data_IF_987080258147
#
_entry.id   IF_987080258147
#
_cell.length_a   1.000
_cell.length_b   1.000
_cell.length_c   1.000
_cell.angle_alpha   90.00
_cell.angle_beta   90.00
_cell.angle_gamma   90.00
#
_symmetry.space_group_name_H-M   'P 1'
#
loop_
_entity.id
_entity.type
_entity.pdbx_description
1 polymer ?
#
# COMPACT_ATOMS: atom_id res chain seq x y z
N UNK A 1 -79.63 -35.02 -21.22
CA UNK A 1 -78.90 -33.33 -20.63
C UNK A 1 -77.13 -33.54 -21.41
N UNK A 2 -77.49 -32.38 -22.35
CA UNK A 2 -75.95 -31.90 -22.71
C UNK A 2 -75.46 -31.13 -21.64
N UNK A 3 -74.15 -31.83 -21.30
CA UNK A 3 -73.19 -31.49 -19.79
C UNK A 3 -73.09 -29.83 -20.80
N UNK A 4 -73.45 -28.86 -19.72
CA UNK A 4 -73.10 -27.15 -20.18
C UNK A 4 -71.47 -27.87 -19.20
N UNK A 5 -70.40 -26.84 -19.66
CA UNK A 5 -69.27 -26.40 -19.41
C UNK A 5 -68.99 -25.52 -18.63
N UNK A 6 -69.27 -24.70 -17.94
CA UNK A 6 -68.74 -23.29 -17.05
C UNK A 6 -67.62 -23.55 -16.79
N UNK A 7 -66.71 -22.41 -17.63
CA UNK A 7 -65.64 -21.93 -16.68
C UNK A 7 -65.08 -20.92 -16.03
N UNK A 8 -65.02 -20.62 -14.93
CA UNK A 8 -64.37 -19.35 -14.48
C UNK A 8 -63.12 -18.97 -14.24
N UNK A 9 -62.37 -17.89 -14.14
CA UNK A 9 -61.08 -17.41 -13.75
C UNK A 9 -61.24 -17.17 -12.70
N UNK A 10 -59.74 -17.49 -11.90
CA UNK A 10 -59.24 -16.96 -10.71
C UNK A 10 -58.29 -16.13 -11.35
N UNK A 11 -58.18 -15.33 -10.94
CA UNK A 11 -57.16 -13.98 -10.73
C UNK A 11 -56.52 -14.24 -9.52
N UNK A 12 -55.03 -14.39 -9.81
CA UNK A 12 -54.23 -14.47 -8.92
C UNK A 12 -53.30 -13.57 -9.01
N UNK A 13 -52.86 -12.73 -7.83
CA UNK A 13 -51.75 -11.28 -7.72
C UNK A 13 -50.85 -11.78 -6.62
N UNK A 14 -49.56 -11.84 -7.50
CA UNK A 14 -48.53 -12.21 -6.24
C UNK A 14 -47.50 -10.86 -6.47
N UNK A 15 -47.39 -10.79 -5.09
CA UNK A 15 -46.58 -9.35 -4.98
C UNK A 15 -45.65 -9.69 -4.73
N UNK A 16 -44.73 -9.40 -5.15
CA UNK A 16 -43.10 -9.16 -5.47
C UNK A 16 -42.68 -8.65 -4.08
N UNK A 17 -41.86 -9.70 -3.26
CA UNK A 17 -40.84 -9.45 -2.44
C UNK A 17 -39.77 -9.31 -2.08
N UNK A 18 -39.01 -7.75 -2.36
CA UNK A 18 -37.54 -7.65 -2.22
C UNK A 18 -36.58 -8.48 -1.68
N UNK A 19 -35.55 -9.25 -2.36
CA UNK A 19 -34.28 -9.39 -2.12
C UNK A 19 -33.14 -8.85 -1.98
N UNK A 20 -32.48 -9.48 -1.24
CA UNK A 20 -30.71 -8.69 -1.32
C UNK A 20 -30.20 -9.20 -2.34
N UNK A 21 -28.78 -8.29 -2.65
CA UNK A 21 -28.19 -8.58 -3.48
C UNK A 21 -27.14 -9.58 -3.15
N UNK A 22 -26.93 -10.49 -3.81
CA UNK A 22 -25.88 -11.75 -3.80
C UNK A 22 -24.42 -11.41 -4.38
N UNK A 23 -23.25 -10.68 -3.35
CA UNK A 23 -22.06 -10.71 -3.66
C UNK A 23 -21.15 -11.60 -4.33
N UNK A 24 -20.32 -11.52 -5.55
CA UNK A 24 -19.00 -12.53 -5.77
C UNK A 24 -17.86 -11.38 -6.41
N UNK A 25 -17.19 -12.28 -7.09
CA UNK A 25 -15.98 -11.40 -7.89
C UNK A 25 -15.02 -11.48 -6.55
N UNK A 26 -13.98 -10.52 -6.90
CA UNK A 26 -12.53 -10.20 -6.15
C UNK A 26 -12.88 -9.74 -4.89
N UNK A 27 -13.08 -10.37 -3.84
CA UNK A 27 -13.51 -9.57 -2.19
C UNK A 27 -11.84 -9.35 -1.91
N UNK A 28 -10.59 -9.17 -2.43
CA UNK A 28 -9.31 -9.18 -2.47
C UNK A 28 -8.49 -9.03 -3.24
N UNK A 29 -7.09 -8.28 -3.32
CA UNK A 29 -5.85 -7.94 -3.67
C UNK A 29 -4.96 -7.44 -3.12
N UNK A 30 -3.86 -8.14 -3.93
CA UNK A 30 -2.63 -7.80 -3.23
C UNK A 30 -1.78 -7.41 -4.87
N UNK A 31 0.03 -6.51 -4.31
CA UNK A 31 0.58 -5.53 -5.16
C UNK A 31 1.77 -4.85 -4.18
N UNK A 32 2.52 -4.64 -4.55
CA UNK A 32 3.47 -3.53 -4.19
C UNK A 32 3.38 -2.47 -3.57
N UNK A 33 3.71 -1.92 -3.00
CA UNK A 33 3.87 -0.34 -2.72
C UNK A 33 4.20 0.75 -3.79
N UNK A 34 5.22 0.21 -4.71
CA UNK A 34 5.18 1.06 -5.75
C UNK A 34 5.05 0.45 -6.94
N UNK A 35 4.29 -0.64 -6.85
CA UNK A 35 3.61 -1.36 -8.01
C UNK A 35 2.33 -0.78 -8.69
N UNK A 36 1.92 0.92 -8.75
CA UNK A 36 1.22 1.31 -9.01
C UNK A 36 -0.82 0.71 -8.45
N UNK A 37 -1.70 0.79 -8.93
CA UNK A 37 -2.91 0.81 -8.50
C UNK A 37 -3.17 -1.14 -8.57
N UNK A 38 -3.51 -1.59 -7.41
CA UNK A 38 -4.11 -2.72 -7.32
C UNK A 38 -5.49 -2.81 -7.50
N UNK A 39 -6.22 -3.66 -8.53
CA UNK A 39 -7.43 -3.69 -9.12
C UNK A 39 -8.39 -5.09 -8.95
N UNK A 40 -9.59 -5.18 -8.83
CA UNK A 40 -9.96 -6.46 -9.16
C UNK A 40 -11.62 -5.64 -9.89
N UNK A 41 -12.37 -6.82 -9.43
CA UNK A 41 -14.04 -6.79 -9.98
C UNK A 41 -14.84 -7.82 -8.88
N UNK A 42 -15.71 -6.54 -8.22
CA UNK A 42 -17.00 -7.14 -7.57
C UNK A 42 -17.70 -7.44 -8.48
N UNK A 43 -18.46 -8.42 -8.62
CA UNK A 43 -20.13 -8.89 -9.16
C UNK A 43 -21.59 -8.76 -8.38
N UNK A 44 -22.26 -8.79 -8.70
CA UNK A 44 -23.68 -9.12 -7.93
C UNK A 44 -24.75 -9.39 -8.83
N UNK A 45 -25.57 -10.57 -8.16
CA UNK A 45 -26.42 -10.83 -8.88
C UNK A 45 -27.79 -10.68 -7.65
N UNK A 46 -28.79 -10.37 -8.19
CA UNK A 46 -30.30 -9.81 -7.69
C UNK A 46 -31.23 -10.43 -7.96
N UNK A 47 -32.56 -10.84 -7.81
CA UNK A 47 -34.00 -12.03 -8.26
C UNK A 47 -34.94 -10.65 -9.02
N UNK A 48 -34.85 -10.00 -8.15
CA UNK A 48 -35.52 -8.57 -8.54
C UNK A 48 -34.94 -7.68 -9.62
N UNK A 49 -33.49 -7.65 -9.80
CA UNK A 49 -32.72 -7.10 -10.66
C UNK A 49 -31.62 -6.10 -10.35
N UNK A 50 -30.98 -6.13 -10.83
CA UNK A 50 -29.30 -4.35 -10.97
C UNK A 50 -29.20 -3.97 -11.91
N UNK A 51 -30.40 -3.22 -12.78
CA UNK A 51 -30.67 -2.45 -13.79
C UNK A 51 -30.36 -0.76 -13.21
N UNK A 52 -29.90 -0.66 -11.98
CA UNK A 52 -29.84 0.79 -11.96
C UNK A 52 -28.25 0.98 -12.67
N UNK A 53 -28.04 2.43 -12.76
CA UNK A 53 -26.88 2.81 -13.22
C UNK A 53 -25.60 2.88 -11.89
N UNK A 54 -26.44 2.81 -10.82
CA UNK A 54 -25.13 3.49 -9.60
C UNK A 54 -25.12 2.07 -8.46
N UNK A 55 -25.10 0.50 -9.14
CA UNK A 55 -24.85 -0.59 -8.05
C UNK A 55 -23.82 -0.31 -6.98
N UNK A 56 -22.57 0.27 -7.44
CA UNK A 56 -21.82 -0.60 -6.37
C UNK A 56 -21.08 1.24 -5.90
N UNK A 57 -20.66 1.11 -4.50
CA UNK A 57 -20.18 2.53 -4.13
C UNK A 57 -19.29 2.22 -2.99
N UNK A 58 -18.01 2.80 -3.25
CA UNK A 58 -17.11 3.15 -2.13
C UNK A 58 -17.70 4.15 -1.16
N UNK A 59 -18.37 3.11 0.71
CA UNK A 59 -18.96 3.76 1.62
C UNK A 59 -17.75 3.66 2.91
N UNK A 60 -16.73 2.40 3.02
CA UNK A 60 -15.97 2.76 4.02
C UNK A 60 -14.17 3.28 3.14
N UNK A 61 -13.83 4.34 3.29
CA UNK A 61 -12.57 4.71 2.95
C UNK A 61 -11.84 3.64 3.12
N UNK A 62 -10.38 3.37 2.66
CA UNK A 62 -9.43 3.22 2.83
C UNK A 62 -8.52 3.99 3.83
N UNK A 63 -7.14 3.01 4.82
CA UNK A 63 -7.06 4.15 5.97
C UNK A 63 -5.76 3.92 5.39
N UNK A 64 -5.05 3.48 4.23
CA UNK A 64 -3.84 3.50 3.96
C UNK A 64 -3.37 3.95 2.43
N UNK A 65 -5.02 4.43 1.63
CA UNK A 65 -4.65 4.87 0.23
C UNK A 65 -5.97 5.18 -0.27
N UNK A 66 -6.01 5.10 -1.32
CA UNK A 66 -7.09 5.96 -2.10
C UNK A 66 -8.21 4.47 -2.57
N UNK A 67 -9.08 4.20 -2.54
CA UNK A 67 -9.89 3.06 -3.46
C UNK A 67 -10.84 4.07 -3.47
N UNK A 68 -11.50 3.34 -5.26
CA UNK A 68 -12.66 3.42 -6.42
C UNK A 68 -12.96 2.33 -6.46
N UNK A 69 -13.89 2.57 -7.33
CA UNK A 69 -15.14 1.86 -7.27
C UNK A 69 -15.90 2.07 -8.88
N UNK A 70 -15.88 1.78 -10.02
CA UNK A 70 -17.21 1.91 -11.27
C UNK A 70 -18.69 1.50 -10.48
N UNK A 71 -19.15 2.17 -11.01
CA UNK A 71 -20.83 2.49 -10.27
C UNK A 71 -21.39 1.00 -10.74
N UNK A 72 -20.98 1.22 -12.23
CA UNK A 72 -22.32 0.25 -12.78
C UNK A 72 -21.61 -1.08 -12.70
N UNK A 73 -19.96 -1.49 -13.44
CA UNK A 73 -19.43 -2.61 -13.69
C UNK A 73 -18.71 -3.59 -12.57
N UNK A 74 -18.55 -2.25 -10.88
CA UNK A 74 -18.18 -3.56 -10.07
C UNK A 74 -16.74 -3.73 -9.86
N UNK A 75 -16.05 -2.92 -11.15
CA UNK A 75 -14.52 -2.89 -11.22
C UNK A 75 -14.03 -1.85 -10.30
N UNK A 76 -13.12 -2.53 -9.06
CA UNK A 76 -12.63 -1.49 -8.20
C UNK A 76 -11.14 -1.22 -8.62
N UNK A 77 -10.57 -0.46 -8.02
CA UNK A 77 -8.96 0.30 -8.09
C UNK A 77 -8.68 0.59 -6.63
N UNK A 78 -7.45 0.04 -6.11
CA UNK A 78 -6.78 0.98 -4.49
C UNK A 78 -5.53 1.54 -5.27
N UNK A 79 -5.00 2.52 -5.06
CA UNK A 79 -3.86 3.02 -5.03
C UNK A 79 -3.10 3.30 -3.72
N UNK A 80 -2.44 2.62 -3.22
CA UNK A 80 -1.30 2.59 -1.53
C UNK A 80 -0.85 3.98 -1.57
N UNK A 81 -0.73 4.50 -0.32
CA UNK A 81 -0.03 5.91 -0.04
C UNK A 81 1.26 5.43 -0.60
N UNK A 82 1.95 6.44 -0.35
CA UNK A 82 3.73 6.79 -0.88
C UNK A 82 4.47 5.92 0.10
N UNK A 83 5.26 5.01 0.04
CA UNK A 83 5.58 4.00 0.68
C UNK A 83 4.73 3.30 2.11
N UNK A 84 3.87 3.10 1.65
CA UNK A 84 3.19 2.33 2.17
C UNK A 84 3.02 0.39 2.11
N UNK A 85 3.59 -0.22 3.32
CA UNK A 85 3.50 -1.36 3.25
C UNK A 85 2.41 -2.08 4.42
N UNK A 86 1.57 -3.05 4.28
CA UNK A 86 0.74 -4.00 5.04
C UNK A 86 -0.44 -4.21 4.38
N UNK A 87 -1.61 -4.82 5.52
CA UNK A 87 -2.50 -4.80 5.06
C UNK A 87 -3.67 -3.36 5.16
N UNK A 88 -4.58 -3.31 4.44
CA UNK A 88 -5.59 -1.77 4.39
C UNK A 88 -7.07 -2.90 3.79
N UNK A 89 -7.81 -2.15 3.70
CA UNK A 89 -9.12 -2.21 3.29
C UNK A 89 -10.19 -1.37 3.35
N UNK A 90 -11.04 -1.13 2.36
CA UNK A 90 -12.19 -0.40 1.99
C UNK A 90 -13.35 -1.26 1.81
N UNK A 91 -14.63 -0.21 1.82
CA UNK A 91 -16.01 -1.05 2.53
C UNK A 91 -16.82 -0.81 0.89
N UNK A 92 -17.59 -1.41 0.25
CA UNK A 92 -17.69 -1.16 -0.89
C UNK A 92 -19.75 -1.43 -0.50
N UNK A 93 -20.95 -1.14 -0.85
CA UNK A 93 -21.86 -0.90 -0.70
C UNK A 93 -22.67 -1.28 -1.66
N UNK A 94 -23.51 -2.54 -2.20
CA UNK A 94 -24.20 -2.55 -3.13
C UNK A 94 -25.77 -2.67 -2.84
N UNK A 95 -26.15 -2.04 -3.65
CA UNK A 95 -27.68 -0.85 -3.90
C UNK A 95 -28.56 -1.39 -5.06
N UNK A 96 -29.55 -2.33 -4.78
CA UNK A 96 -30.80 -3.02 -5.77
C UNK A 96 -31.48 -1.94 -6.15
N UNK A 97 -32.27 -1.94 -6.92
CA UNK A 97 -33.11 -1.36 -7.67
C UNK A 97 -34.77 -1.00 -6.83
N UNK A 98 -34.64 -1.52 -5.83
CA UNK A 98 -35.53 -1.50 -4.50
C UNK A 98 -35.13 -0.57 -3.78
N UNK A 99 -33.76 -0.73 -3.59
CA UNK A 99 -32.91 0.40 -2.06
C UNK A 99 -32.62 -0.40 -1.06
N UNK A 100 -32.33 -2.24 -1.03
CA UNK A 100 -31.69 -2.77 -0.12
C UNK A 100 -30.34 -2.88 -0.40
N UNK A 101 -29.51 -2.81 0.36
CA UNK A 101 -27.98 -2.51 0.47
C UNK A 101 -27.73 -3.53 1.26
N UNK A 102 -26.72 -4.44 0.79
CA UNK A 102 -25.31 -4.94 1.71
C UNK A 102 -23.93 -4.43 1.28
N UNK A 103 -23.25 -5.01 2.31
CA UNK A 103 -21.45 -4.22 2.13
C UNK A 103 -20.63 -5.13 2.12
N UNK A 104 -19.60 -5.44 1.19
CA UNK A 104 -18.62 -6.13 1.47
C UNK A 104 -17.01 -5.45 1.37
N UNK A 105 -16.42 -5.71 2.65
CA UNK A 105 -14.90 -5.25 2.98
C UNK A 105 -14.37 -6.14 1.58
N UNK A 106 -12.98 -5.18 0.73
CA UNK A 106 -12.10 -5.53 -0.14
C UNK A 106 -11.06 -5.84 0.97
N UNK A 107 -10.40 -6.37 1.09
CA UNK A 107 -9.13 -7.02 1.87
C UNK A 107 -7.67 -6.46 0.93
N UNK A 108 -6.74 -5.74 1.33
CA UNK A 108 -5.70 -5.67 0.26
C UNK A 108 -4.43 -6.08 1.23
N UNK A 109 -3.48 -6.80 0.10
CA UNK A 109 -1.90 -6.44 1.27
C UNK A 109 -1.32 -5.75 0.29
N UNK A 110 -0.65 -5.17 0.45
CA UNK A 110 0.47 -4.29 -0.07
C UNK A 110 1.97 -4.66 0.77
N UNK A 111 2.80 -5.29 -0.32
CA UNK A 111 4.31 -5.42 0.07
C UNK A 111 5.16 -4.58 -0.49
N UNK A 112 6.38 -4.45 0.71
CA UNK A 112 7.53 -3.70 1.07
C UNK A 112 7.98 -4.03 -0.44
N UNK A 113 8.61 -2.80 -1.20
CA UNK A 113 10.27 -2.38 -1.77
C UNK A 113 11.02 -2.26 -1.12
N UNK A 114 12.14 -2.26 -1.33
CA UNK A 114 12.91 -1.69 -0.65
C UNK A 114 13.95 -0.72 -1.46
N UNK A 115 13.56 0.60 -0.63
CA UNK A 115 13.90 1.85 -1.70
C UNK A 115 15.58 2.40 -1.31
N UNK A 116 16.04 1.81 0.15
CA UNK A 116 17.22 2.41 0.18
C UNK A 116 17.96 1.33 -0.59
N UNK A 117 19.25 1.99 -0.74
CA UNK A 117 20.59 1.30 -1.47
C UNK A 117 22.08 1.04 -0.67
N UNK A 118 22.82 0.07 -0.36
CA UNK A 118 23.73 0.48 0.46
C UNK A 118 24.99 1.05 -0.02
N UNK A 119 25.70 2.42 0.52
CA UNK A 119 26.78 3.14 0.43
C UNK A 119 27.67 2.55 0.31
N UNK A 120 29.44 3.08 -0.69
CA UNK A 120 30.69 3.37 -0.01
C UNK A 120 31.42 4.56 0.49
N UNK A 121 32.30 4.49 1.13
CA UNK A 121 32.88 5.69 1.59
C UNK A 121 34.26 4.90 1.98
N UNK A 122 35.43 6.15 1.88
CA UNK A 122 37.12 5.88 1.64
C UNK A 122 37.46 6.79 2.34
N UNK A 123 38.35 6.80 3.28
CA UNK A 123 39.30 7.82 3.90
C UNK A 123 40.48 6.98 3.78
N UNK A 124 41.33 8.39 4.76
CA UNK A 124 42.83 7.54 5.42
C UNK A 124 43.14 7.20 6.64
N UNK A 125 43.54 6.33 6.99
CA UNK A 125 43.77 6.47 8.76
C UNK A 125 43.71 7.99 9.22
N UNK A 126 43.72 7.56 10.72
CA UNK A 126 43.78 9.21 10.90
C UNK A 126 42.73 10.08 10.42
N UNK A 127 41.99 10.18 9.48
CA UNK A 127 41.68 11.22 9.14
C UNK A 127 39.96 11.13 9.04
N UNK A 128 39.23 11.66 10.22
CA UNK A 128 37.74 11.93 9.55
C UNK A 128 37.41 12.22 8.58
N UNK A 129 36.66 11.79 8.01
CA UNK A 129 35.64 12.10 6.62
C UNK A 129 34.11 12.79 7.29
N UNK A 130 33.80 13.60 6.40
CA UNK A 130 32.19 14.80 6.81
C UNK A 130 31.67 14.46 5.33
N UNK A 131 30.91 13.32 5.66
CA UNK A 131 29.46 13.58 4.53
C UNK A 131 28.29 14.26 4.95
N UNK A 132 27.18 15.33 3.68
CA UNK A 132 26.50 14.92 4.29
C UNK A 132 25.13 14.19 3.63
N UNK A 133 23.91 13.99 4.93
CA UNK A 133 23.42 12.69 5.15
C UNK A 133 22.74 13.07 3.46
N UNK A 134 22.62 13.78 3.39
CA UNK A 134 21.47 13.63 2.02
C UNK A 134 22.68 13.23 0.61
N UNK A 135 23.67 13.22 0.75
CA UNK A 135 24.61 12.16 -0.12
C UNK A 135 24.45 10.88 -0.31
N UNK A 136 24.14 10.34 1.00
CA UNK A 136 23.93 8.78 1.08
C UNK A 136 22.27 8.30 0.13
N UNK A 137 21.35 9.30 0.04
CA UNK A 137 20.64 9.13 -0.74
C UNK A 137 20.17 9.48 -2.16
N UNK A 138 21.29 9.48 -2.82
CA UNK A 138 21.10 9.63 -4.02
C UNK A 138 20.93 8.55 -5.53
N UNK A 139 21.33 7.30 -4.25
CA UNK A 139 21.04 6.13 -5.18
C UNK A 139 19.87 5.18 -4.77
N UNK A 140 18.98 5.88 -3.83
CA UNK A 140 17.95 5.73 -2.77
C UNK A 140 16.78 5.93 -4.33
N UNK A 141 15.71 5.14 -4.08
CA UNK A 141 13.99 5.62 -4.49
C UNK A 141 13.23 5.73 -3.75
N UNK A 142 13.19 6.76 -3.14
CA UNK A 142 12.17 6.80 -2.10
C UNK A 142 10.92 7.97 -2.64
N UNK A 143 9.67 7.84 -2.52
CA UNK A 143 9.09 8.87 -2.70
C UNK A 143 8.89 10.20 -2.05
N UNK A 144 8.94 11.50 -2.53
CA UNK A 144 8.55 12.68 -1.91
C UNK A 144 10.26 13.00 -1.34
N UNK A 145 10.93 13.92 0.00
CA UNK A 145 11.97 13.64 0.66
C UNK A 145 11.77 13.17 1.97
N UNK A 146 12.13 12.08 1.81
CA UNK A 146 13.34 11.48 2.37
C UNK A 146 14.33 11.88 3.56
N UNK A 147 14.76 11.57 4.57
CA UNK A 147 15.82 12.13 6.14
C UNK A 147 16.33 10.77 6.80
N UNK A 148 17.71 11.48 6.45
CA UNK A 148 18.26 10.68 7.46
C UNK A 148 18.25 10.41 8.62
N UNK A 149 17.90 9.80 9.29
CA UNK A 149 16.97 9.98 10.89
C UNK A 149 18.17 9.17 11.97
N UNK A 150 18.99 8.66 11.83
CA UNK A 150 20.05 8.12 12.46
C UNK A 150 21.23 7.47 11.92
N UNK A 151 21.82 7.25 12.55
CA UNK A 151 23.51 6.23 12.14
C UNK A 151 23.96 5.47 13.22
N UNK A 152 24.06 4.14 12.98
CA UNK A 152 24.66 2.77 13.71
C UNK A 152 26.12 2.85 14.07
N UNK A 153 26.50 2.75 15.02
CA UNK A 153 28.38 2.32 15.34
C UNK A 153 29.02 1.71 14.50
N UNK A 154 30.13 1.96 14.07
CA UNK A 154 31.37 1.30 13.37
C UNK A 154 32.04 0.35 14.49
N UNK A 155 32.54 -0.31 13.65
CA UNK A 155 33.77 -2.06 14.67
C UNK A 155 35.22 -0.67 14.48
N UNK A 156 35.36 -0.05 13.88
CA UNK A 156 36.75 0.23 13.93
C UNK A 156 37.08 1.95 13.71
N UNK A 157 35.83 2.60 14.38
CA UNK A 157 35.46 4.04 14.19
C UNK A 157 34.36 4.70 15.28
N UNK A 158 34.44 5.87 14.98
CA UNK A 158 32.80 6.31 15.47
C UNK A 158 32.21 6.82 14.94
N UNK A 159 31.06 7.19 14.83
CA UNK A 159 30.14 7.71 13.89
C UNK A 159 28.95 8.68 14.43
N UNK A 160 28.80 9.89 14.01
CA UNK A 160 28.11 10.66 14.28
C UNK A 160 27.19 11.34 13.26
N UNK A 161 25.60 11.72 13.90
CA UNK A 161 24.72 12.61 12.72
C UNK A 161 24.76 13.79 13.63
N UNK A 162 25.29 15.01 12.69
CA UNK A 162 24.81 16.47 13.57
C UNK A 162 24.51 17.22 12.62
N UNK A 163 23.57 18.07 12.64
CA UNK A 163 23.22 19.33 11.30
C UNK A 163 23.23 18.45 10.19
N UNK A 164 22.84 17.44 9.82
CA UNK A 164 22.49 17.34 8.50
C UNK A 164 23.68 16.69 8.36
N UNK A 165 25.49 16.21 8.44
CA UNK A 165 26.14 15.77 8.07
C UNK A 165 26.19 14.33 9.23
N UNK A 166 27.00 13.30 8.41
CA UNK A 166 27.57 12.42 9.12
C UNK A 166 28.88 12.45 9.19
N UNK A 167 29.70 12.16 10.00
CA UNK A 167 31.45 12.30 10.88
C UNK A 167 31.41 10.70 10.86
N UNK A 168 32.56 10.12 10.35
CA UNK A 168 33.41 8.84 10.64
C UNK A 168 34.67 9.40 10.67
N UNK A 169 34.76 9.08 12.17
CA UNK A 169 36.56 9.09 12.47
C UNK A 169 36.45 7.53 12.73
N UNK A 170 38.46 6.88 11.60
CA UNK A 170 38.76 5.65 12.39
C UNK A 170 38.98 5.91 13.38
N UNK A 171 39.80 4.34 14.25
CA UNK A 171 40.14 4.57 15.05
C UNK A 171 41.66 5.06 14.78
N UNK A 172 42.49 5.32 15.69
CA UNK A 172 44.35 5.40 15.50
C UNK A 172 44.57 4.02 14.70
N UNK A 173 45.75 4.45 13.95
CA UNK A 173 45.98 3.47 13.50
C UNK A 173 45.79 2.27 12.19
N UNK A 174 44.34 2.93 12.11
CA UNK A 174 43.48 1.46 11.64
C UNK A 174 43.35 1.38 10.56
N UNK A 175 43.56 0.62 9.30
CA UNK A 175 43.81 0.65 7.57
C UNK A 175 42.81 -0.66 7.80
N UNK A 176 41.67 -0.64 7.12
CA UNK A 176 40.95 -1.60 6.01
C UNK A 176 39.79 -1.75 6.31
N UNK A 177 39.18 -2.46 6.09
CA UNK A 177 37.53 -2.22 6.29
C UNK A 177 36.90 -2.48 7.35
N UNK A 178 35.67 -1.21 7.34
CA UNK A 178 34.53 -0.87 8.58
C UNK A 178 33.00 -0.75 7.69
N UNK A 179 32.54 -1.09 8.41
CA UNK A 179 30.81 -0.24 8.03
C UNK A 179 30.19 0.08 9.39
N UNK A 180 29.49 1.06 8.71
CA UNK A 180 28.16 1.51 9.79
C UNK A 180 26.69 1.53 9.05
N UNK A 181 25.56 1.56 10.04
CA UNK A 181 24.31 1.31 9.66
C UNK A 181 23.77 2.80 9.81
N UNK A 182 23.10 3.47 8.34
CA UNK A 182 22.00 4.58 8.43
C UNK A 182 20.78 4.14 8.59
N UNK A 183 19.73 4.81 9.20
CA UNK A 183 18.23 5.14 8.87
C UNK A 183 17.54 6.07 7.97
N UNK A 184 16.77 5.56 7.43
CA UNK A 184 16.18 6.97 6.44
C UNK A 184 14.85 6.84 6.83
N UNK A 185 14.01 8.12 7.43
CA UNK A 185 12.68 8.08 7.34
C UNK A 185 11.88 8.73 6.19
N UNK A 186 11.14 8.15 5.44
CA UNK A 186 10.04 8.54 4.45
C UNK A 186 9.46 9.49 4.89
N UNK A 187 8.53 10.32 4.41
CA UNK A 187 8.10 11.37 3.90
C UNK A 187 6.37 10.89 4.89
N UNK A 188 5.97 9.70 4.93
CA UNK A 188 5.04 8.85 5.35
C UNK A 188 5.51 8.41 6.88
N UNK A 189 6.49 8.26 7.21
CA UNK A 189 7.07 7.86 8.79
C UNK A 189 7.31 6.70 8.31
N UNK A 190 7.50 5.37 7.27
CA UNK A 190 8.71 4.35 7.27
C UNK A 190 9.98 4.66 7.33
N UNK A 191 10.35 3.58 8.01
CA UNK A 191 12.07 3.70 7.89
C UNK A 191 12.80 2.61 7.14
N UNK A 192 13.41 2.45 6.51
CA UNK A 192 14.60 1.97 6.24
C UNK A 192 15.79 1.96 6.68
N UNK A 193 16.70 0.28 6.36
CA UNK A 193 18.28 1.11 7.18
C UNK A 193 18.92 0.07 5.97
N UNK A 194 19.94 0.82 5.53
CA UNK A 194 21.17 0.41 4.94
C UNK A 194 22.61 0.31 5.54
N UNK A 195 23.31 0.24 4.84
CA UNK A 195 24.98 0.18 5.37
C UNK A 195 25.70 0.84 4.17
N UNK A 196 26.25 2.01 5.28
CA UNK A 196 28.09 2.64 4.31
C UNK A 196 29.11 1.47 4.79
N UNK A 197 29.81 1.11 3.66
CA UNK A 197 31.16 0.29 3.38
C UNK A 197 32.01 0.99 3.38
N UNK A 198 33.10 1.21 4.54
CA UNK A 198 34.26 2.01 4.18
C UNK A 198 35.79 1.52 4.19
N UNK A 199 35.79 1.96 3.37
CA UNK A 199 37.33 1.58 2.75
C UNK A 199 38.55 2.61 3.73
N UNK A 200 39.57 2.14 4.92
CA UNK A 200 40.65 3.18 5.43
C UNK A 200 41.83 3.01 4.55
N UNK A 201 42.46 3.47 4.31
CA UNK A 201 43.70 3.58 3.54
C UNK A 201 44.30 3.69 4.51
N UNK A 202 45.57 3.14 3.97
CA UNK A 202 46.92 3.70 5.28
C UNK A 202 47.64 4.22 4.57
N UNK A 203 48.43 5.37 5.50
CA UNK A 203 49.24 6.49 4.93
C UNK A 203 50.95 6.32 5.47
#
# INVERSE_FOLDING_TARGET
>A
PAGVTETATVNVTVTPVNDAPVIGGDTSGSGSEDGGAITGMLSATDADGLTNANVYSVTGAAGHGTATIDATTGVWSYTPAADYNGGDSFTVTITDDLGNAVTQAISLTVTAVADIVNDTLSTNEDTAVVIPAASLLLNDNFEGTPTVSGVGAAAHGTVSLVGGNITYTPDADYSGADSFSYTVTSPAGVTETATVNVTVTPV
#
